data_IF_792619169797
#
_entry.id   IF_792619169797
#
_cell.length_a   1.000
_cell.length_b   1.000
_cell.length_c   1.000
_cell.angle_alpha   90.00
_cell.angle_beta   90.00
_cell.angle_gamma   90.00
#
_symmetry.space_group_name_H-M   'P 1'
#
loop_
_entity.id
_entity.type
_entity.pdbx_description
1 polymer ?
#
# COMPACT_ATOMS: atom_id res chain seq x y z
N UNK A 1 21.24 0.65 16.52
CA UNK A 1 20.08 0.40 17.04
C UNK A 1 18.86 0.50 16.25
N UNK A 2 18.18 1.37 16.93
CA UNK A 2 17.04 1.89 16.26
C UNK A 2 16.38 1.91 14.61
N UNK A 3 17.62 2.21 13.69
CA UNK A 3 17.32 1.84 12.15
C UNK A 3 17.25 0.54 11.88
N UNK A 4 18.43 -0.59 12.94
CA UNK A 4 18.18 -1.68 12.33
C UNK A 4 16.72 -2.83 12.92
N UNK A 5 16.63 -2.35 13.76
CA UNK A 5 14.80 -2.83 14.33
C UNK A 5 14.11 -2.28 13.60
N UNK A 6 13.75 -1.28 12.69
CA UNK A 6 12.63 -0.34 12.03
C UNK A 6 13.03 -1.34 10.40
N UNK A 7 14.21 -1.50 10.13
CA UNK A 7 14.56 -2.05 9.12
C UNK A 7 13.88 -3.69 9.38
N UNK A 8 13.96 -4.57 10.13
CA UNK A 8 13.89 -5.48 10.52
C UNK A 8 12.49 -5.53 10.55
N UNK A 9 11.50 -4.75 11.43
CA UNK A 9 10.20 -4.54 10.82
C UNK A 9 9.54 -4.49 9.63
N UNK A 10 9.98 -3.36 8.90
CA UNK A 10 9.75 -3.59 7.35
C UNK A 10 10.26 -4.73 6.76
N UNK A 11 10.89 -5.53 6.59
CA UNK A 11 11.76 -6.97 6.22
C UNK A 11 10.30 -7.88 6.74
N UNK A 12 10.57 -7.88 7.73
CA UNK A 12 9.14 -8.71 8.48
C UNK A 12 7.76 -8.47 7.82
N UNK A 13 7.43 -7.18 7.73
CA UNK A 13 6.19 -6.83 7.00
C UNK A 13 6.13 -7.42 5.67
N UNK A 14 7.40 -7.08 4.86
CA UNK A 14 7.20 -7.43 3.03
C UNK A 14 7.03 -8.21 3.36
N UNK A 15 7.41 -9.50 3.68
CA UNK A 15 7.86 -11.15 3.72
C UNK A 15 6.48 -11.57 4.03
N UNK A 16 5.69 -11.19 4.72
CA UNK A 16 4.80 -11.77 5.42
C UNK A 16 3.19 -11.34 4.27
N UNK A 17 3.41 -10.35 3.29
CA UNK A 17 2.81 -9.56 2.51
C UNK A 17 3.00 -9.56 0.85
N UNK A 18 4.35 -11.09 0.78
CA UNK A 18 4.86 -10.78 -0.47
C UNK A 18 3.35 -11.75 -1.32
N UNK A 19 2.32 -12.16 -0.89
CA UNK A 19 1.66 -12.78 -1.35
C UNK A 19 0.67 -11.77 -2.27
N UNK A 20 0.62 -10.98 -1.40
CA UNK A 20 -0.55 -9.92 -1.92
C UNK A 20 0.37 -8.47 -3.12
N UNK A 21 1.88 -8.66 -2.61
CA UNK A 21 2.81 -7.98 -3.41
C UNK A 21 2.76 -8.25 -5.19
N UNK A 22 2.48 -10.46 -5.04
CA UNK A 22 2.72 -10.89 -6.18
C UNK A 22 1.71 -10.43 -6.90
N UNK A 23 0.25 -10.88 -6.33
CA UNK A 23 -1.04 -10.75 -6.85
C UNK A 23 -0.76 -9.42 -7.15
N UNK A 24 -0.87 -8.32 -7.23
CA UNK A 24 -1.10 -6.84 -7.53
C UNK A 24 -0.03 -6.85 -8.79
N UNK A 25 1.15 -7.48 -8.78
CA UNK A 25 1.91 -7.27 -10.09
C UNK A 25 1.15 -8.03 -10.66
N UNK A 26 1.00 -9.37 -10.67
CA UNK A 26 -0.08 -10.33 -11.93
C UNK A 26 -0.72 -9.70 -12.67
N UNK A 27 -1.95 -9.12 -11.69
CA UNK A 27 -2.90 -8.39 -12.63
C UNK A 27 -2.64 -7.37 -12.94
N UNK A 28 -1.71 -6.48 -12.79
CA UNK A 28 -1.23 -5.34 -13.52
C UNK A 28 -0.38 -5.49 -15.07
N UNK A 29 0.46 -6.71 -14.80
CA UNK A 29 0.87 -7.28 -15.99
C UNK A 29 0.57 -8.33 -16.90
N UNK A 30 -0.47 -9.12 -16.62
CA UNK A 30 -1.09 -10.34 -16.83
C UNK A 30 -2.63 -9.67 -17.57
N UNK A 31 -3.42 -8.78 -17.65
CA UNK A 31 -4.20 -8.69 -18.11
C UNK A 31 -5.15 -9.56 -19.00
N UNK A 32 -6.07 -10.35 -18.87
CA UNK A 32 -6.51 -10.82 -20.18
C UNK A 32 -7.00 -9.77 -21.00
N UNK A 33 -7.73 -10.60 -22.32
CA UNK A 33 -7.93 -9.30 -23.47
C UNK A 33 -8.88 -8.79 -23.23
N UNK A 34 -8.93 -7.22 -23.13
CA UNK A 34 -10.41 -6.81 -23.06
C UNK A 34 -10.31 -6.02 -21.50
N UNK A 35 -9.40 -6.72 -20.37
CA UNK A 35 -9.52 -6.19 -19.38
C UNK A 35 -8.94 -5.08 -18.77
N UNK A 36 -9.07 -3.96 -19.45
CA UNK A 36 -8.98 -2.13 -19.00
C UNK A 36 -8.91 -1.99 -17.62
N UNK A 37 -9.65 -1.88 -16.78
CA UNK A 37 -9.81 -1.55 -15.26
C UNK A 37 -8.82 -2.20 -14.48
N UNK A 38 -9.10 -3.91 -15.20
CA UNK A 38 -7.97 -4.74 -14.29
C UNK A 38 -6.45 -4.47 -14.09
N UNK A 39 -6.52 -3.74 -15.09
CA UNK A 39 -5.02 -3.10 -15.38
C UNK A 39 -5.13 -1.92 -14.62
N UNK A 40 -5.57 -0.98 -14.68
CA UNK A 40 -5.78 0.25 -14.08
C UNK A 40 -5.57 -0.22 -12.47
N UNK A 41 -6.63 -1.19 -12.11
CA UNK A 41 -6.50 -1.70 -10.58
C UNK A 41 -5.53 -2.13 -10.13
N UNK A 42 -4.65 -2.61 -10.85
CA UNK A 42 -2.88 -3.68 -11.06
C UNK A 42 -2.42 -2.14 -11.03
N UNK A 43 -2.31 -0.87 -11.94
CA UNK A 43 -1.21 0.07 -11.67
C UNK A 43 -1.48 0.90 -10.17
N UNK A 44 -2.62 0.93 -10.02
CA UNK A 44 -3.09 1.47 -8.58
C UNK A 44 -2.65 1.07 -7.61
N UNK A 45 -3.04 -0.41 -7.75
CA UNK A 45 -2.01 -0.96 -6.45
C UNK A 45 -0.93 -1.43 -6.65
N UNK A 46 0.34 -1.35 -7.59
CA UNK A 46 1.65 -1.04 -7.45
C UNK A 46 2.11 0.53 -7.47
N UNK A 47 1.17 1.73 -7.31
CA UNK A 47 1.38 2.88 -7.17
C UNK A 47 1.49 2.81 -5.78
N UNK A 48 0.60 2.56 -5.02
CA UNK A 48 0.40 2.10 -3.31
C UNK A 48 1.43 1.30 -2.56
N UNK A 49 2.21 0.26 -3.58
CA UNK A 49 3.35 -0.40 -2.96
C UNK A 49 4.62 0.59 -2.83
N UNK A 50 4.70 1.01 -4.20
CA UNK A 50 5.57 1.96 -4.65
C UNK A 50 5.82 2.75 -3.52
N UNK A 51 4.36 3.92 -3.12
CA UNK A 51 4.78 4.59 -2.01
C UNK A 51 4.99 4.44 -0.74
N UNK A 52 4.06 2.76 -0.21
CA UNK A 52 4.30 2.29 0.39
C UNK A 52 6.37 2.00 0.92
N UNK A 53 6.90 1.39 0.14
CA UNK A 53 7.97 1.12 -0.04
C UNK A 53 9.00 2.60 0.30
N UNK A 54 8.38 3.90 -0.25
CA UNK A 54 9.23 4.80 -0.33
C UNK A 54 9.04 5.52 1.30
N UNK A 55 7.30 6.06 2.05
CA UNK A 55 7.50 6.11 3.37
C UNK A 55 8.11 5.03 3.90
N UNK A 56 8.15 3.68 3.52
CA UNK A 56 9.33 2.85 4.79
C UNK A 56 10.72 3.48 4.98
N UNK A 57 10.91 3.18 3.78
CA UNK A 57 12.71 3.37 3.38
C UNK A 57 12.75 4.73 4.21
N UNK A 58 12.07 5.81 4.39
CA UNK A 58 12.18 7.34 5.18
C UNK A 58 12.33 7.02 6.33
N UNK A 59 10.92 6.14 6.85
CA UNK A 59 10.80 5.74 8.16
C UNK A 59 12.21 5.16 8.95
N UNK A 60 12.68 4.12 8.00
CA UNK A 60 13.80 3.46 8.96
C UNK A 60 14.82 4.37 8.59
N UNK A 61 15.32 5.58 7.46
CA UNK A 61 16.46 6.86 7.63
C UNK A 61 16.13 7.67 8.73
N UNK A 62 14.56 7.86 9.10
CA UNK A 62 14.28 8.70 10.36
C UNK A 62 14.13 10.25 9.24
N UNK A 63 13.59 10.07 7.95
CA UNK A 63 13.77 11.54 7.06
C UNK A 63 11.78 11.20 6.87
N UNK A 64 11.45 12.31 6.50
CA UNK A 64 10.04 12.74 6.52
C UNK A 64 9.48 13.35 5.28
N UNK A 65 8.11 12.45 4.99
CA UNK A 65 7.83 12.83 3.02
C UNK A 65 6.78 14.01 3.22
N UNK A 66 6.63 14.78 2.09
CA UNK A 66 5.42 15.62 1.89
C UNK A 66 4.29 14.61 1.60
N UNK A 67 3.20 15.85 1.99
CA UNK A 67 1.92 14.77 2.28
C UNK A 67 1.19 14.02 1.11
N UNK A 68 1.55 14.44 0.01
CA UNK A 68 1.49 13.66 -1.41
C UNK A 68 1.30 12.21 -1.34
N UNK A 69 2.47 12.09 -0.86
CA UNK A 69 2.83 10.50 -1.09
C UNK A 69 1.97 9.71 0.34
N UNK A 70 2.14 10.08 1.46
CA UNK A 70 1.10 9.50 2.19
C UNK A 70 -0.30 9.50 2.07
N UNK A 71 -1.03 10.44 1.30
CA UNK A 71 -2.26 10.47 1.59
C UNK A 71 -2.23 9.67 -0.06
N UNK A 72 -1.82 10.25 -1.31
CA UNK A 72 -2.07 9.40 -2.57
C UNK A 72 -1.78 8.10 -2.41
N UNK A 73 -0.53 7.45 -1.22
CA UNK A 73 -0.76 5.54 -1.18
C UNK A 73 -1.58 5.44 -0.55
N UNK A 74 -2.00 6.25 0.18
CA UNK A 74 -2.83 5.40 1.27
C UNK A 74 -4.36 5.54 0.27
N UNK A 75 -4.81 6.28 -0.20
CA UNK A 75 -5.81 6.83 -0.83
C UNK A 75 -5.96 5.27 -2.19
N UNK A 76 -4.54 4.86 -2.62
CA UNK A 76 -4.63 4.15 -3.82
C UNK A 76 -4.38 2.56 -3.19
N UNK A 77 -4.35 2.37 -1.83
CA UNK A 77 -4.35 1.22 -1.91
C UNK A 77 -5.74 0.86 -0.44
N UNK A 78 -6.62 1.94 0.11
CA UNK A 78 -7.53 1.81 -0.11
C UNK A 78 -8.16 1.25 -1.48
N UNK A 79 -8.11 1.54 -2.55
CA UNK A 79 -8.65 1.55 -3.66
C UNK A 79 -8.83 0.40 -4.13
N UNK A 80 -7.20 -0.38 -4.06
CA UNK A 80 -7.09 -1.45 -4.32
C UNK A 80 -7.75 -2.63 -3.61
N UNK A 81 -7.70 -2.73 -2.38
CA UNK A 81 -8.60 -3.41 -0.91
C UNK A 81 -9.75 -3.05 -1.52
N UNK A 82 -10.44 -2.24 -1.76
CA UNK A 82 -12.16 -2.53 -1.65
C UNK A 82 -12.49 -3.19 -3.25
N UNK A 83 -11.50 -2.86 -4.02
CA UNK A 83 -11.49 -2.66 -5.62
C UNK A 83 -12.11 -4.40 -6.07
N UNK A 84 -11.50 -5.25 -5.14
CA UNK A 84 -11.41 -6.69 -5.42
C UNK A 84 -12.99 -7.30 -5.07
N UNK A 85 -13.30 -7.41 -3.58
CA UNK A 85 -14.66 -7.11 -3.33
C UNK A 85 -15.58 -6.82 -3.49
N UNK A 86 -16.02 -5.55 -3.95
CA UNK A 86 -16.54 -5.13 -5.16
C UNK A 86 -16.65 -5.16 -6.49
N UNK A 87 -16.07 -5.51 -7.03
CA UNK A 87 -15.59 -6.42 -8.62
C UNK A 87 -16.49 -8.03 -8.22
N UNK A 88 -16.48 -8.66 -7.54
CA UNK A 88 -17.04 -9.89 -7.01
C UNK A 88 -18.39 -9.68 -6.36
N UNK A 89 -19.03 -8.80 -6.02
CA UNK A 89 -20.84 -8.34 -5.97
C UNK A 89 -21.03 -7.89 -7.26
N UNK A 90 -20.47 -7.84 -7.99
CA UNK A 90 -20.92 -7.06 -9.59
C UNK A 90 -21.04 -8.49 -10.27
N UNK A 91 -20.39 -10.05 -9.83
CA UNK A 91 -19.94 -11.07 -11.07
C UNK A 91 -21.31 -12.07 -10.27
N UNK A 92 -21.76 -11.95 -9.42
CA UNK A 92 -22.75 -12.86 -9.28
C UNK A 92 -22.22 -14.15 -8.90
N UNK A 93 -20.98 -13.72 -7.85
CA UNK A 93 -20.07 -15.03 -7.19
C UNK A 93 -20.40 -15.65 -6.15
N UNK A 94 -20.63 -16.54 -5.13
CA UNK A 94 -21.02 -16.83 -3.82
C UNK A 94 -19.99 -15.93 -2.83
N UNK A 95 -20.91 -15.01 -2.44
CA UNK A 95 -20.58 -13.91 -1.45
C UNK A 95 -20.12 -14.61 -0.43
N UNK A 96 -19.88 -15.30 0.24
CA UNK A 96 -19.90 -15.80 1.52
C UNK A 96 -17.77 -16.35 1.51
N UNK A 97 -17.97 -17.35 0.15
CA UNK A 97 -16.63 -17.67 0.45
C UNK A 97 -15.56 -16.65 -0.32
N UNK A 98 -15.95 -15.74 -1.20
CA UNK A 98 -15.18 -14.92 -1.76
C UNK A 98 -14.67 -14.38 -0.24
N UNK A 99 -16.10 -13.85 0.58
CA UNK A 99 -15.60 -12.93 1.46
C UNK A 99 -14.46 -13.81 2.73
N UNK A 100 -14.88 -14.88 2.43
CA UNK A 100 -14.06 -15.94 3.56
C UNK A 100 -12.51 -15.94 3.26
N UNK A 101 -12.74 -16.31 2.60
CA UNK A 101 -10.94 -15.95 1.80
C UNK A 101 -10.05 -14.85 1.61
N UNK A 102 -10.83 -13.75 1.38
CA UNK A 102 -10.64 -12.09 1.67
C UNK A 102 -10.08 -11.59 3.39
N UNK A 103 -10.90 -12.09 4.15
CA UNK A 103 -10.80 -12.16 5.65
C UNK A 103 -9.60 -12.74 6.13
N UNK A 104 -9.83 -14.15 5.46
CA UNK A 104 -8.84 -15.23 6.55
C UNK A 104 -7.34 -15.27 5.81
N UNK A 105 -7.28 -15.30 4.69
CA UNK A 105 -5.78 -15.09 3.77
C UNK A 105 -5.62 -13.36 3.35
N UNK A 106 -5.89 -13.00 2.97
CA UNK A 106 -5.33 -11.71 2.32
C UNK A 106 -5.60 -10.81 3.87
N UNK A 107 -6.54 -10.55 4.26
CA UNK A 107 -6.66 -9.67 5.28
C UNK A 107 -5.22 -9.35 6.49
N UNK A 108 -5.51 -11.18 6.67
CA UNK A 108 -4.44 -11.61 7.71
C UNK A 108 -3.04 -11.45 7.50
N UNK A 109 -2.86 -11.65 6.55
CA UNK A 109 -1.17 -11.43 5.63
C UNK A 109 -0.45 -10.28 5.30
N UNK A 110 -1.79 -9.19 4.78
CA UNK A 110 -1.72 -7.95 4.53
C UNK A 110 -1.78 -7.24 5.93
N UNK A 111 -2.51 -7.15 7.04
CA UNK A 111 -2.71 -6.48 8.01
C UNK A 111 -1.48 -6.40 9.00
N UNK A 112 0.12 -6.47 8.60
CA UNK A 112 0.90 -5.93 9.22
C UNK A 112 1.67 -5.48 8.18
N UNK A 113 1.32 -5.43 7.13
CA UNK A 113 1.28 -4.08 6.03
C UNK A 113 0.61 -2.64 6.08
N UNK A 114 -0.30 -3.25 6.18
CA UNK A 114 -1.89 -2.14 6.48
C UNK A 114 -1.58 -1.68 8.02
N UNK A 115 -1.06 -2.48 8.99
CA UNK A 115 -0.67 -1.21 10.31
C UNK A 115 0.29 -0.33 10.06
N UNK A 116 1.36 -1.35 9.59
CA UNK A 116 2.95 -0.67 9.45
C UNK A 116 2.20 1.03 8.19
N UNK A 117 1.52 0.96 6.95
CA UNK A 117 1.31 1.64 6.56
C UNK A 117 0.66 2.94 7.40
N UNK A 118 -1.00 2.74 8.12
CA UNK A 118 -1.46 3.41 9.14
C UNK A 118 -0.25 4.45 9.95
N UNK A 119 1.05 3.42 10.34
CA UNK A 119 1.87 3.96 11.31
C UNK A 119 2.85 5.22 10.06
N UNK A 120 3.02 4.63 9.18
CA UNK A 120 3.78 5.17 8.71
C UNK A 120 3.23 7.01 7.84
N UNK A 121 1.95 6.46 7.76
CA UNK A 121 1.12 7.69 7.33
C UNK A 121 0.66 8.96 8.52
N UNK A 122 0.97 8.51 9.87
CA UNK A 122 0.79 9.21 11.26
C UNK A 122 2.39 9.86 11.15
N UNK A 123 3.01 8.56 10.82
CA UNK A 123 4.87 9.51 11.26
C UNK A 123 4.88 10.49 9.80
N UNK A 124 4.55 10.29 8.83
CA UNK A 124 4.77 11.37 7.81
C UNK A 124 4.05 12.82 8.47
N UNK A 125 2.79 12.30 8.65
CA UNK A 125 1.29 13.62 8.84
C UNK A 125 1.90 14.24 10.11
N UNK A 126 2.08 14.34 10.97
CA UNK A 126 2.26 14.15 12.68
C UNK A 126 3.08 15.86 13.07
N UNK A 127 3.96 15.81 12.03
CA UNK A 127 5.11 17.48 11.97
C UNK A 127 5.16 17.75 10.66
N UNK A 128 4.52 19.43 10.44
CA UNK A 128 5.46 19.60 9.48
C UNK A 128 6.55 19.48 8.41
N UNK A 129 6.37 19.07 7.66
CA UNK A 129 7.65 18.68 6.68
C UNK A 129 8.72 19.81 6.63
N UNK A 130 9.48 19.55 6.89
CA UNK A 130 10.61 20.57 7.42
C UNK A 130 10.61 21.39 5.53
N UNK A 131 10.27 22.78 5.58
CA UNK A 131 10.20 23.11 4.24
C UNK A 131 11.56 23.43 3.53
N UNK A 132 12.15 22.25 2.82
CA UNK A 132 13.29 22.20 2.13
C UNK A 132 13.40 23.74 1.20
N UNK A 133 12.66 24.68 1.51
CA UNK A 133 12.34 25.95 0.26
C UNK A 133 13.17 27.39 1.25
N UNK A 134 14.13 27.61 1.64
CA UNK A 134 14.87 28.47 2.21
C UNK A 134 14.12 29.45 1.71
N UNK A 135 13.94 31.35 2.20
CA UNK A 135 13.39 32.35 1.92
C UNK A 135 13.85 32.60 0.32
N UNK A 136 12.94 32.71 -0.49
CA UNK A 136 13.06 33.31 -1.80
C UNK A 136 13.59 35.28 -1.25
N UNK A 137 14.83 35.27 -1.04
CA UNK A 137 14.95 36.24 -0.85
C UNK A 137 15.24 37.54 -2.24
N UNK A 138 13.89 38.01 -2.40
CA UNK A 138 13.72 38.88 -3.30
C UNK A 138 13.62 40.98 -2.84
#
# INVERSE_FOLDING_TARGET
MKRLWRGAVVAGCYVLSLYGIVGGVAAAILPARGATAVALAGAVMLFAWVAHIVMSVNWVLDRRLGRFLPIGGTAAGLFGLLYWPLSGLLREQSPAWDALRFLGVEALLVLPCLLLAIHLVRFHLDRPARRVNGPLAA
#
